data_IF_241370296643
#
_entry.id   IF_241370296643
#
_cell.length_a   1.000
_cell.length_b   1.000
_cell.length_c   1.000
_cell.angle_alpha   90.00
_cell.angle_beta   90.00
_cell.angle_gamma   90.00
#
_symmetry.space_group_name_H-M   'P 1'
#
loop_
_entity.id
_entity.type
_entity.pdbx_description
1 polymer ?
#
# COMPACT_ATOMS: atom_id res chain seq x y z
N UNK A 1 -29.99 56.16 45.53
CA UNK A 1 -29.44 56.22 44.44
C UNK A 1 -28.12 55.89 43.97
N UNK A 2 -27.27 55.17 43.56
CA UNK A 2 -27.22 53.68 42.89
C UNK A 2 -25.54 53.35 43.75
N UNK A 3 -25.57 52.56 44.49
CA UNK A 3 -24.54 51.49 44.54
C UNK A 3 -24.85 50.56 43.29
N UNK A 4 -23.50 49.77 43.35
CA UNK A 4 -23.31 48.79 42.66
C UNK A 4 -22.65 48.96 41.01
N UNK A 5 -21.18 49.13 41.33
CA UNK A 5 -20.89 48.43 39.93
C UNK A 5 -19.71 47.88 41.40
N UNK A 6 -20.16 46.16 41.09
CA UNK A 6 -19.92 45.03 41.50
C UNK A 6 -18.57 44.66 40.80
N UNK A 7 -17.86 44.44 40.56
CA UNK A 7 -17.58 42.52 40.24
C UNK A 7 -17.21 42.03 39.06
N UNK A 8 -16.72 42.50 38.46
CA UNK A 8 -16.31 42.08 36.73
C UNK A 8 -15.32 41.76 36.74
N UNK A 9 -14.73 41.26 37.27
CA UNK A 9 -13.26 39.91 37.48
C UNK A 9 -13.38 38.54 37.88
N UNK A 10 -14.66 38.03 38.12
CA UNK A 10 -14.52 36.76 38.77
C UNK A 10 -15.26 35.81 37.86
N UNK A 11 -15.62 36.25 36.75
CA UNK A 11 -16.68 35.27 35.33
C UNK A 11 -15.63 34.78 34.24
N UNK A 12 -14.19 34.63 34.90
CA UNK A 12 -13.55 33.93 33.41
C UNK A 12 -12.79 32.86 33.96
N UNK A 13 -13.26 32.74 35.47
CA UNK A 13 -12.33 31.76 35.81
C UNK A 13 -13.03 30.11 36.41
N UNK A 14 -14.36 30.20 36.19
CA UNK A 14 -15.22 29.07 36.35
C UNK A 14 -15.99 28.44 35.24
N UNK A 15 -15.33 28.53 34.24
CA UNK A 15 -15.89 27.94 33.03
C UNK A 15 -15.44 26.94 32.16
N UNK A 16 -13.97 26.68 33.13
CA UNK A 16 -13.04 25.70 32.04
C UNK A 16 -12.42 24.30 32.94
N UNK A 17 -13.67 24.33 33.41
CA UNK A 17 -14.23 22.81 34.26
C UNK A 17 -15.09 22.33 34.15
N UNK A 18 -15.93 22.89 32.98
CA UNK A 18 -17.42 21.90 32.93
C UNK A 18 -18.01 21.94 31.57
N UNK A 19 -16.93 21.45 30.77
CA UNK A 19 -17.12 21.45 29.00
C UNK A 19 -16.00 21.88 28.40
N UNK A 20 -15.49 20.79 28.61
CA UNK A 20 -15.39 19.61 27.28
C UNK A 20 -14.86 18.00 27.18
N UNK A 21 -16.42 17.20 28.19
CA UNK A 21 -16.21 16.12 27.73
C UNK A 21 -16.92 15.19 26.82
N UNK A 22 -17.09 16.30 25.50
CA UNK A 22 -17.44 15.89 24.69
C UNK A 22 -16.83 16.33 23.30
N UNK A 23 -15.08 15.78 23.38
CA UNK A 23 -14.58 15.56 22.42
C UNK A 23 -14.56 14.17 22.49
N UNK A 24 -15.46 13.56 22.35
CA UNK A 24 -15.38 12.01 21.83
C UNK A 24 -13.78 11.62 21.36
N UNK A 25 -13.35 10.38 22.50
CA UNK A 25 -12.29 9.70 22.16
C UNK A 25 -12.85 9.75 20.70
N UNK A 26 -12.08 10.25 19.98
CA UNK A 26 -11.28 9.38 18.67
C UNK A 26 -10.64 8.37 18.57
N UNK A 27 -11.80 7.44 18.95
CA UNK A 27 -10.83 5.95 18.62
C UNK A 27 -10.00 6.49 17.23
N UNK A 28 -8.48 6.22 18.09
CA UNK A 28 -7.38 5.82 17.14
C UNK A 28 -7.69 4.50 16.95
N UNK A 29 -8.54 4.68 15.65
CA UNK A 29 -8.77 3.38 14.92
C UNK A 29 -7.49 2.98 14.48
N UNK A 30 -6.88 1.74 15.54
CA UNK A 30 -5.96 1.43 15.32
C UNK A 30 -5.19 1.07 13.90
N UNK A 31 -4.58 1.95 13.45
CA UNK A 31 -3.80 1.70 11.97
C UNK A 31 -3.34 0.30 12.25
N UNK A 32 -4.03 -0.60 11.41
CA UNK A 32 -3.94 -2.24 11.40
C UNK A 32 -2.43 -2.40 11.26
N UNK A 33 -1.60 -2.55 11.62
CA UNK A 33 -0.32 -2.95 12.07
C UNK A 33 -0.56 -4.15 10.58
N UNK A 34 0.43 -3.65 10.04
CA UNK A 34 1.10 -4.35 8.48
C UNK A 34 1.71 -5.49 9.01
N UNK A 35 0.96 -6.54 8.78
CA UNK A 35 2.38 -7.59 9.27
C UNK A 35 2.77 -8.13 8.07
N UNK A 36 4.26 -8.34 7.62
CA UNK A 36 4.11 -9.03 5.97
C UNK A 36 3.56 -10.11 6.26
N UNK A 37 3.27 -10.53 4.99
CA UNK A 37 2.95 -11.64 4.34
C UNK A 37 3.98 -12.71 4.22
N UNK A 38 3.72 -14.40 4.32
CA UNK A 38 4.46 -14.78 4.36
C UNK A 38 4.75 -15.67 2.08
N UNK A 39 5.35 -15.14 2.04
CA UNK A 39 5.53 -15.53 0.70
C UNK A 39 5.34 -17.09 0.30
N UNK A 40 4.53 -17.67 -0.48
CA UNK A 40 4.39 -19.22 -1.05
C UNK A 40 4.79 -19.18 -2.14
N UNK A 41 4.97 -20.68 -3.06
CA UNK A 41 4.91 -20.78 -4.08
C UNK A 41 3.53 -20.55 -4.58
N UNK A 42 3.43 -20.49 -6.10
CA UNK A 42 2.24 -20.42 -7.06
C UNK A 42 2.66 -21.38 -7.58
N UNK A 43 0.97 -21.62 -8.08
CA UNK A 43 0.70 -23.29 -8.53
C UNK A 43 1.13 -22.89 -10.26
N UNK A 44 0.41 -22.12 -10.51
CA UNK A 44 0.37 -21.59 -11.95
C UNK A 44 0.35 -20.08 -12.41
N UNK A 45 0.94 -19.54 -13.64
CA UNK A 45 0.61 -18.32 -14.27
C UNK A 45 -0.43 -17.95 -13.56
N UNK A 46 -1.54 -18.22 -13.72
CA UNK A 46 -3.07 -18.03 -13.66
C UNK A 46 -3.30 -17.56 -12.12
N UNK A 47 -2.49 -17.86 -11.06
CA UNK A 47 -2.48 -17.22 -10.12
C UNK A 47 -1.53 -15.89 -9.97
N UNK A 48 -1.05 -15.02 -10.74
CA UNK A 48 -1.12 -14.01 -11.29
C UNK A 48 -1.58 -13.40 -12.02
N UNK A 49 -2.68 -13.53 -12.87
CA UNK A 49 -3.13 -12.74 -13.35
C UNK A 49 -4.03 -11.70 -13.36
N UNK A 50 -3.91 -10.73 -13.48
CA UNK A 50 -5.15 -9.76 -13.67
C UNK A 50 -4.85 -8.64 -13.20
N UNK A 51 -5.09 -7.69 -12.30
CA UNK A 51 -5.41 -5.93 -12.38
C UNK A 51 -4.85 -5.64 -10.45
N UNK A 52 -3.59 -5.29 -10.46
CA UNK A 52 -2.81 -5.02 -9.48
C UNK A 52 -2.81 -3.94 -9.09
N UNK A 53 -2.82 -3.04 -7.56
CA UNK A 53 -2.38 -1.91 -7.17
C UNK A 53 -1.44 -2.09 -6.67
N UNK A 54 -0.39 -1.17 -6.15
CA UNK A 54 0.19 -0.60 -4.93
C UNK A 54 -0.31 -0.70 -3.64
N UNK A 55 -0.10 -1.52 -2.57
CA UNK A 55 -0.41 -0.95 -1.37
C UNK A 55 0.28 -0.81 -0.21
N UNK A 56 1.73 -1.99 -0.11
CA UNK A 56 2.44 -1.28 1.18
C UNK A 56 4.30 -1.58 0.36
N UNK A 57 4.73 -0.36 0.99
CA UNK A 57 6.11 -0.62 0.66
C UNK A 57 7.30 -1.08 1.91
N UNK A 58 7.57 -1.94 1.67
CA UNK A 58 8.86 -2.52 2.93
C UNK A 58 10.35 -2.67 2.94
N UNK A 59 10.83 -1.66 3.47
CA UNK A 59 12.36 -1.25 3.48
C UNK A 59 12.99 -2.60 3.93
N UNK A 60 14.40 -2.38 3.61
CA UNK A 60 15.43 -3.94 4.31
C UNK A 60 15.59 -3.43 5.94
N UNK A 61 15.44 -2.22 6.35
CA UNK A 61 15.51 -2.16 7.92
C UNK A 61 14.18 -2.46 8.47
N UNK A 62 13.29 -3.11 8.09
CA UNK A 62 11.95 -3.31 8.25
C UNK A 62 11.10 -2.10 8.70
N UNK A 63 10.98 -0.64 8.21
CA UNK A 63 10.32 0.63 8.23
C UNK A 63 9.20 -0.35 6.64
N UNK A 64 7.76 0.58 7.12
CA UNK A 64 6.81 0.23 6.24
C UNK A 64 5.80 1.10 5.92
N UNK A 65 5.83 1.58 4.72
CA UNK A 65 4.99 2.86 4.08
C UNK A 65 4.10 2.54 3.49
N UNK A 66 2.82 3.12 3.89
CA UNK A 66 1.56 2.53 3.41
C UNK A 66 1.28 3.58 1.96
N UNK A 67 1.08 2.86 0.78
CA UNK A 67 1.00 3.44 -0.53
C UNK A 67 -0.40 4.28 -0.61
N UNK A 68 -0.50 5.54 -0.86
CA UNK A 68 -1.59 6.18 -1.77
C UNK A 68 -2.62 4.80 -2.14
N UNK A 69 -3.59 4.61 -1.48
CA UNK A 69 -4.71 3.52 -2.22
C UNK A 69 -5.36 4.49 -3.71
N UNK A 70 -5.49 3.36 -4.46
CA UNK A 70 -5.59 3.73 -6.06
C UNK A 70 -7.22 4.27 -5.94
N UNK A 71 -7.91 5.15 -6.38
CA UNK A 71 -9.25 5.17 -6.92
C UNK A 71 -10.15 4.31 -7.41
N UNK A 72 -10.97 3.82 -6.96
CA UNK A 72 -11.82 2.89 -8.14
C UNK A 72 -11.74 3.20 -9.80
N UNK A 73 -11.76 4.87 -10.35
CA UNK A 73 -11.78 4.91 -11.32
C UNK A 73 -10.05 4.81 -11.77
N UNK A 74 -9.06 4.47 -11.18
CA UNK A 74 -7.63 5.01 -11.11
C UNK A 74 -7.36 3.62 -12.16
N UNK A 75 -6.40 4.42 -13.06
CA UNK A 75 -5.61 2.64 -13.96
C UNK A 75 -4.81 1.34 -12.69
N UNK A 76 -4.80 0.34 -13.07
CA UNK A 76 -4.02 -0.32 -12.16
C UNK A 76 -2.44 -0.08 -12.53
N UNK A 77 -2.03 -0.24 -11.30
CA UNK A 77 -0.54 -0.06 -11.32
C UNK A 77 0.26 -1.24 -12.33
N UNK A 78 -0.44 -2.42 -12.24
CA UNK A 78 0.23 -3.46 -13.07
C UNK A 78 -1.25 -4.18 -13.91
N UNK A 79 -0.74 -4.51 -14.47
CA UNK A 79 -1.99 -6.03 -15.23
C UNK A 79 -0.84 -6.92 -15.84
N UNK A 80 -1.23 -7.95 -15.56
CA UNK A 80 -0.63 -9.35 -15.67
C UNK A 80 -1.60 -9.96 -16.72
N UNK A 81 -1.07 -10.50 -17.99
CA UNK A 81 -1.76 -11.92 -18.24
C UNK A 81 -0.62 -12.78 -19.10
N UNK A 82 -1.38 -13.96 -19.03
CA UNK A 82 -0.38 -15.03 -19.65
C UNK A 82 0.56 -14.24 -20.51
N UNK A 83 0.54 -13.70 -21.74
CA UNK A 83 1.53 -13.31 -22.71
C UNK A 83 2.21 -11.89 -22.38
N UNK A 84 1.92 -11.42 -21.33
CA UNK A 84 2.73 -9.83 -21.16
C UNK A 84 1.93 -9.32 -19.66
N UNK A 85 3.21 -8.91 -19.04
CA UNK A 85 2.80 -7.68 -18.22
C UNK A 85 2.83 -6.32 -18.70
N UNK A 86 1.91 -5.57 -18.10
CA UNK A 86 2.31 -4.30 -18.40
C UNK A 86 2.52 -3.72 -16.85
N UNK A 87 3.53 -2.25 -16.43
CA UNK A 87 4.10 -1.78 -15.29
C UNK A 87 3.03 0.13 -15.94
N UNK A 88 2.92 0.06 -15.26
CA UNK A 88 2.31 1.73 -14.81
C UNK A 88 2.81 2.70 -13.95
N UNK A 89 3.69 3.33 -13.92
CA UNK A 89 4.38 4.67 -12.65
C UNK A 89 3.61 5.97 -13.37
N UNK A 90 3.02 6.01 -12.68
CA UNK A 90 2.00 8.00 -12.42
C UNK A 90 1.46 7.78 -13.71
N UNK A 91 0.67 7.45 -13.85
CA UNK A 91 -0.45 6.94 -15.25
C UNK A 91 0.43 6.90 -16.28
N UNK A 92 1.53 6.42 -16.70
CA UNK A 92 2.28 6.35 -17.80
C UNK A 92 2.13 4.83 -17.86
N UNK A 93 2.84 4.34 -18.59
CA UNK A 93 2.96 2.80 -19.39
C UNK A 93 4.77 2.92 -19.46
N UNK A 94 5.27 2.19 -18.43
CA UNK A 94 7.11 2.02 -18.62
C UNK A 94 7.56 1.00 -19.26
N UNK A 95 6.40 0.11 -20.04
CA UNK A 95 6.53 -0.78 -20.94
C UNK A 95 5.94 -2.10 -20.82
N UNK A 96 5.63 -2.93 -21.69
CA UNK A 96 6.06 -4.46 -21.79
C UNK A 96 6.78 -5.21 -21.73
N UNK A 97 6.52 -6.24 -20.35
CA UNK A 97 7.71 -7.86 -20.70
C UNK A 97 7.02 -8.86 -20.72
N UNK A 98 7.16 -10.09 -21.11
CA UNK A 98 7.15 -11.10 -21.23
C UNK A 98 7.27 -11.85 -19.99
N UNK A 99 6.01 -12.40 -19.48
CA UNK A 99 5.83 -13.31 -18.04
C UNK A 99 6.61 -14.50 -18.35
N UNK A 100 7.55 -15.06 -17.44
CA UNK A 100 7.79 -16.68 -17.61
C UNK A 100 7.46 -16.99 -16.46
N UNK A 101 6.49 -17.68 -16.10
CA UNK A 101 6.71 -18.61 -14.93
C UNK A 101 7.28 -19.84 -14.43
N UNK A 102 8.11 -19.63 -13.28
CA UNK A 102 9.10 -20.87 -13.13
C UNK A 102 8.56 -21.84 -11.91
N UNK A 103 8.14 -22.86 -12.42
CA UNK A 103 7.65 -24.19 -11.69
C UNK A 103 7.84 -24.71 -10.52
N UNK A 104 9.28 -24.49 -10.29
CA UNK A 104 10.35 -24.79 -9.33
C UNK A 104 10.10 -24.04 -8.08
N UNK A 105 9.92 -22.69 -8.15
CA UNK A 105 9.60 -22.02 -7.29
C UNK A 105 8.80 -21.08 -7.09
N UNK A 106 7.62 -20.98 -7.61
CA UNK A 106 6.69 -20.76 -7.91
C UNK A 106 6.37 -18.85 -8.25
N UNK A 107 7.79 -18.60 -8.76
CA UNK A 107 7.35 -17.23 -9.31
C UNK A 107 7.20 -16.98 -10.45
N UNK A 108 6.85 -15.71 -10.96
CA UNK A 108 6.53 -15.59 -12.21
C UNK A 108 7.61 -14.16 -12.50
N UNK A 109 8.30 -14.58 -13.67
CA UNK A 109 9.97 -13.79 -13.53
C UNK A 109 9.04 -12.49 -14.88
N UNK A 110 9.60 -11.32 -15.00
CA UNK A 110 9.18 -10.43 -15.67
C UNK A 110 10.66 -10.06 -16.76
N UNK A 111 10.48 -11.09 -17.86
CA UNK A 111 11.68 -10.79 -19.20
C UNK A 111 11.76 -9.96 -19.98
N UNK A 112 12.48 -8.59 -20.22
CA UNK A 112 12.20 -7.49 -21.07
C UNK A 112 12.76 -7.96 -22.40
N UNK A 113 13.13 -7.46 -23.58
CA UNK A 113 12.66 -7.89 -25.45
C UNK A 113 14.39 -7.90 -25.56
N UNK A 114 15.15 -8.33 -24.83
CA UNK A 114 16.33 -8.36 -24.76
C UNK A 114 16.94 -9.70 -23.90
N UNK A 115 16.06 -10.14 -23.72
CA UNK A 115 16.03 -11.46 -22.04
C UNK A 115 16.51 -11.60 -20.64
N UNK A 116 16.73 -9.99 -20.52
CA UNK A 116 16.93 -9.64 -19.23
C UNK A 116 15.62 -9.91 -18.30
N UNK A 117 16.00 -10.57 -17.20
CA UNK A 117 14.90 -10.40 -15.48
C UNK A 117 15.49 -9.40 -15.72
N UNK A 118 14.44 -8.22 -14.94
CA UNK A 118 14.02 -7.49 -14.25
C UNK A 118 13.44 -7.10 -13.39
N UNK A 119 12.93 -8.31 -12.62
CA UNK A 119 12.49 -8.74 -11.35
C UNK A 119 11.07 -10.21 -11.73
N UNK A 120 11.60 -10.63 -10.27
CA UNK A 120 10.29 -12.03 -9.91
C UNK A 120 9.19 -11.29 -8.80
N UNK A 121 8.14 -11.68 -9.49
CA UNK A 121 6.72 -11.56 -8.50
C UNK A 121 6.46 -12.63 -7.82
N UNK A 122 6.11 -12.95 -6.70
CA UNK A 122 6.05 -14.34 -5.76
C UNK A 122 4.58 -13.46 -5.04
N UNK A 123 3.76 -14.54 -4.96
CA UNK A 123 2.87 -14.56 -4.70
C UNK A 123 2.72 -14.78 -2.83
N UNK A 124 1.62 -14.30 -2.38
CA UNK A 124 1.86 -14.15 -0.83
C UNK A 124 0.82 -14.73 0.00
N UNK A 125 0.80 -15.76 1.24
CA UNK A 125 -0.46 -15.98 1.49
C UNK A 125 -1.44 -15.56 2.17
N UNK A 126 -1.71 -14.17 2.40
CA UNK A 126 -2.97 -13.05 1.91
C UNK A 126 -3.46 -12.86 0.55
N UNK A 127 -2.72 -13.48 -0.54
CA UNK A 127 -2.81 -13.24 -1.74
C UNK A 127 -2.46 -12.00 -2.57
N UNK A 128 -1.68 -11.11 -1.86
CA UNK A 128 -0.76 -10.28 -2.88
C UNK A 128 0.07 -11.08 -3.10
N UNK A 129 0.71 -9.94 -4.08
CA UNK A 129 1.67 -10.19 -4.79
C UNK A 129 2.79 -9.28 -4.75
N UNK A 130 4.28 -9.81 -3.97
CA UNK A 130 4.73 -9.28 -4.12
C UNK A 130 6.36 -9.10 -5.18
N UNK A 131 7.24 -7.78 -5.02
CA UNK A 131 8.76 -8.07 -5.31
C UNK A 131 9.66 -7.36 -5.32
N UNK A 132 10.79 -7.50 -4.96
CA UNK A 132 12.14 -6.59 -4.38
C UNK A 132 12.47 -5.99 -5.55
N UNK A 133 12.83 -4.26 -5.39
CA UNK A 133 13.57 -3.36 -5.61
C UNK A 133 14.52 -3.37 -4.99
N UNK A 134 15.84 -3.58 -5.59
CA UNK A 134 17.35 -4.27 -5.00
C UNK A 134 17.37 -2.57 -4.83
N UNK A 135 18.46 -2.25 -3.76
CA UNK A 135 19.58 -1.47 -3.35
C UNK A 135 20.49 -0.76 -4.68
N UNK A 136 20.17 0.14 -4.95
CA UNK A 136 20.98 0.61 -6.34
C UNK A 136 21.24 2.29 -5.45
N UNK A 137 22.57 3.10 -6.43
CA UNK A 137 22.24 4.46 -6.37
C UNK A 137 21.67 5.26 -6.12
N UNK A 138 20.09 4.86 -7.07
CA UNK A 138 19.07 5.68 -7.25
C UNK A 138 18.05 4.92 -6.35
N UNK A 139 18.32 3.62 -5.44
CA UNK A 139 17.64 3.70 -4.34
C UNK A 139 18.42 2.98 -3.26
N UNK A 140 19.10 4.03 -2.30
CA UNK A 140 19.84 2.97 -1.41
C UNK A 140 19.74 2.01 -0.41
N UNK A 141 18.37 1.73 0.01
CA UNK A 141 17.65 0.65 1.21
C UNK A 141 17.01 -0.45 0.47
N UNK A 142 17.30 -0.13 -0.46
CA UNK A 142 16.15 -1.33 -1.36
C UNK A 142 14.69 -1.22 -0.56
N UNK A 143 13.80 -2.15 -1.52
CA UNK A 143 12.24 -1.92 -1.18
C UNK A 143 11.75 -3.34 -1.18
N UNK A 144 10.94 -4.13 -0.63
CA UNK A 144 10.03 -5.00 -1.49
C UNK A 144 8.57 -4.24 -1.09
N UNK A 145 7.94 -3.91 -2.51
CA UNK A 145 6.43 -3.91 -2.87
C UNK A 145 5.98 -4.94 -2.72
N UNK A 146 4.47 -4.56 -2.16
CA UNK A 146 3.40 -5.54 -2.34
C UNK A 146 2.12 -4.79 -3.05
N UNK A 147 2.06 -5.44 -3.64
CA UNK A 147 0.79 -5.40 -4.48
C UNK A 147 -1.09 -5.83 -3.91
N UNK A 148 -2.26 -5.34 -4.22
CA UNK A 148 -3.58 -6.50 -3.78
C UNK A 148 -4.31 -6.30 -5.42
N UNK A 149 -5.22 -7.35 -5.33
CA UNK A 149 -5.91 -7.11 -6.61
C UNK A 149 -6.82 -5.85 -6.20
N UNK A 150 -7.24 -5.64 -7.56
CA UNK A 150 -7.72 -4.36 -7.91
C UNK A 150 -9.17 -4.54 -7.14
N UNK A 151 -9.52 -6.11 -7.61
CA UNK A 151 -11.21 -6.37 -7.13
C UNK A 151 -11.39 -6.22 -5.89
N UNK A 152 -10.18 -6.86 -5.22
CA UNK A 152 -10.10 -6.82 -3.77
C UNK A 152 -10.17 -5.60 -2.92
N UNK A 153 -9.18 -4.54 -3.57
CA UNK A 153 -9.59 -3.33 -2.93
C UNK A 153 -11.14 -2.62 -3.12
N UNK A 154 -11.51 -2.69 -4.21
CA UNK A 154 -12.99 -2.16 -4.17
C UNK A 154 -13.91 -2.97 -3.24
N UNK A 155 -13.66 -4.09 -2.74
CA UNK A 155 -14.89 -4.78 -1.58
C UNK A 155 -14.54 -4.33 -0.27
N UNK A 156 -13.49 -3.60 -0.11
CA UNK A 156 -13.12 -3.04 0.99
C UNK A 156 -13.56 -1.81 1.47
N UNK A 157 -14.37 -0.98 0.26
CA UNK A 157 -14.33 0.28 0.43
C UNK A 157 -15.94 0.17 0.82
#
# INVERSE_FOLDING_TARGET
MKKVTAWMLCLFLVLSVLAVSLAGEAEVAGEEEFIVPNIIPAKEIEDFVGEWNFCWMVYEDGAVNKLPEAQPDDPANMIISEDKVLLYAAGDSIGSVKPEFIPEDGSLRMIREDGTTTTSLHLTDNGMIAFTIPASFSVPDGYTIYMIQKEQQNESV
#
